data_IF_268540634129
#
_entry.id   IF_268540634129
#
_cell.length_a   1.000
_cell.length_b   1.000
_cell.length_c   1.000
_cell.angle_alpha   90.00
_cell.angle_beta   90.00
_cell.angle_gamma   90.00
#
_symmetry.space_group_name_H-M   'P 1'
#
loop_
_entity.id
_entity.type
_entity.pdbx_description
1 polymer ?
#
# COMPACT_ATOMS: atom_id res chain seq x y z
N UNK A 1 -66.26 -7.50 -44.20
CA UNK A 1 -65.37 -6.11 -44.27
C UNK A 1 -64.44 -6.75 -43.09
N UNK A 2 -62.81 -6.26 -43.49
CA UNK A 2 -62.05 -7.45 -43.09
C UNK A 2 -61.30 -6.40 -42.01
N UNK A 3 -61.12 -6.77 -40.87
CA UNK A 3 -60.44 -6.04 -39.96
C UNK A 3 -59.08 -6.72 -39.66
N UNK A 4 -58.45 -5.30 -40.55
CA UNK A 4 -56.50 -5.61 -40.65
C UNK A 4 -55.97 -5.53 -38.60
N UNK A 5 -55.41 -6.55 -38.00
CA UNK A 5 -54.63 -6.15 -37.32
C UNK A 5 -53.29 -5.88 -37.49
N UNK A 6 -52.36 -5.23 -36.83
CA UNK A 6 -51.56 -3.72 -36.76
C UNK A 6 -50.27 -5.25 -36.60
N UNK A 7 -49.79 -5.54 -36.92
CA UNK A 7 -48.40 -6.95 -37.07
C UNK A 7 -47.38 -6.20 -35.29
N UNK A 8 -47.29 -6.90 -35.06
CA UNK A 8 -46.18 -6.53 -33.83
C UNK A 8 -45.29 -6.27 -34.55
N UNK A 9 -44.63 -5.56 -33.02
CA UNK A 9 -43.50 -4.60 -33.54
C UNK A 9 -42.43 -5.81 -33.00
N UNK A 10 -41.55 -6.08 -34.00
CA UNK A 10 -40.09 -6.91 -33.84
C UNK A 10 -38.93 -6.17 -32.24
N UNK A 11 -38.94 -6.66 -31.38
CA UNK A 11 -38.20 -5.96 -30.75
C UNK A 11 -36.69 -5.62 -31.15
N UNK A 12 -36.44 -4.35 -31.10
CA UNK A 12 -35.06 -3.99 -31.11
C UNK A 12 -33.97 -4.45 -30.44
N UNK A 13 -33.02 -5.38 -30.68
CA UNK A 13 -32.08 -6.19 -30.18
C UNK A 13 -31.19 -4.24 -28.75
N UNK A 14 -31.18 -5.03 -28.08
CA UNK A 14 -31.04 -3.97 -26.93
C UNK A 14 -30.02 -2.88 -26.78
N UNK A 15 -29.88 -1.78 -26.88
CA UNK A 15 -28.93 -0.74 -27.09
C UNK A 15 -27.99 -0.99 -25.90
N UNK A 16 -28.39 -1.69 -24.28
CA UNK A 16 -28.08 -1.66 -23.26
C UNK A 16 -26.86 -2.71 -23.56
N UNK A 17 -26.58 -3.36 -24.39
CA UNK A 17 -25.32 -4.09 -24.63
C UNK A 17 -23.94 -4.08 -24.53
N UNK A 18 -24.00 -2.74 -25.20
CA UNK A 18 -22.85 -1.77 -25.32
C UNK A 18 -21.83 -0.88 -23.92
N UNK A 19 -22.73 -0.89 -22.67
CA UNK A 19 -22.62 -0.34 -21.73
C UNK A 19 -21.71 -0.74 -20.73
N UNK A 20 -20.40 -1.56 -20.58
CA UNK A 20 -19.42 -2.44 -20.01
C UNK A 20 -18.38 -1.99 -20.02
N UNK A 21 -17.83 -1.56 -21.51
CA UNK A 21 -15.60 -1.66 -22.04
C UNK A 21 -15.45 -0.14 -21.94
N UNK A 22 -14.67 0.12 -21.19
CA UNK A 22 -14.13 1.46 -21.37
C UNK A 22 -13.69 1.66 -23.27
N UNK A 23 -13.68 3.45 -23.12
CA UNK A 23 -14.02 3.82 -24.21
C UNK A 23 -12.31 3.98 -24.35
N UNK A 24 -11.40 3.70 -25.14
CA UNK A 24 -9.72 4.12 -25.04
C UNK A 24 -9.98 4.65 -26.26
N UNK A 25 -8.38 5.12 -26.33
CA UNK A 25 -7.89 6.42 -27.20
C UNK A 25 -7.02 5.51 -28.45
N UNK A 26 -7.08 5.51 -30.00
CA UNK A 26 -6.01 5.07 -30.79
C UNK A 26 -5.14 5.50 -30.98
N UNK A 27 -4.65 6.73 -30.40
CA UNK A 27 -3.52 7.77 -30.38
C UNK A 27 -2.30 7.00 -29.37
N UNK A 28 -1.30 6.77 -29.43
CA UNK A 28 -0.11 6.60 -28.80
C UNK A 28 -0.15 7.45 -27.29
N UNK A 29 0.32 6.27 -26.34
CA UNK A 29 0.12 7.38 -24.43
C UNK A 29 1.37 7.00 -23.91
N UNK A 30 2.05 7.84 -23.20
CA UNK A 30 2.46 7.10 -22.47
C UNK A 30 1.99 7.55 -20.65
N UNK A 31 2.68 7.29 -20.03
CA UNK A 31 2.04 7.37 -18.85
C UNK A 31 2.88 8.26 -17.62
N UNK A 32 2.74 9.05 -16.49
CA UNK A 32 3.44 9.22 -15.64
C UNK A 32 2.51 8.80 -14.18
N UNK A 33 3.24 7.89 -13.69
CA UNK A 33 2.87 7.26 -12.28
C UNK A 33 2.96 8.02 -10.88
N UNK A 34 2.48 8.24 -10.20
CA UNK A 34 3.02 9.35 -8.98
C UNK A 34 2.10 8.32 -7.79
N UNK A 35 2.80 7.87 -6.27
CA UNK A 35 1.82 7.95 -5.34
C UNK A 35 1.30 8.96 -4.65
N UNK A 36 -0.02 9.35 -4.57
CA UNK A 36 -1.14 9.88 -4.06
C UNK A 36 -1.19 9.97 -2.70
N UNK A 37 -1.12 8.27 -2.43
CA UNK A 37 -1.61 7.99 -1.05
C UNK A 37 -0.71 6.68 -0.16
N UNK A 38 -0.06 6.69 0.94
CA UNK A 38 0.50 5.39 1.27
C UNK A 38 0.42 5.23 2.22
N UNK A 39 -0.02 3.86 3.18
CA UNK A 39 -0.40 3.03 4.46
C UNK A 39 0.17 2.09 4.69
N UNK A 40 0.77 2.19 6.18
CA UNK A 40 1.39 1.24 6.80
C UNK A 40 0.26 0.22 7.52
N UNK A 41 0.22 -0.82 7.09
CA UNK A 41 -0.31 -1.94 8.15
C UNK A 41 0.13 -2.62 8.79
N UNK A 42 0.17 -3.15 10.03
CA UNK A 42 1.12 -4.18 10.91
C UNK A 42 0.61 -5.57 10.28
N UNK A 43 0.75 -6.45 9.55
CA UNK A 43 0.15 -7.67 9.19
C UNK A 43 -0.09 -8.25 10.23
N UNK A 44 1.15 -8.96 10.93
CA UNK A 44 1.31 -9.93 11.73
C UNK A 44 0.40 -10.01 12.88
N UNK A 45 -0.10 -8.75 13.58
CA UNK A 45 -0.66 -8.20 14.07
C UNK A 45 -2.51 -8.73 13.71
N UNK A 46 -3.08 -9.01 12.06
CA UNK A 46 -4.40 -9.01 11.88
C UNK A 46 -3.79 -10.51 11.18
N UNK A 47 -2.94 -11.10 10.71
CA UNK A 47 -2.74 -12.75 10.77
C UNK A 47 -2.42 -13.39 12.27
N UNK A 48 -1.75 -12.59 13.39
CA UNK A 48 -1.93 -13.28 14.65
C UNK A 48 -3.07 -13.54 15.31
N UNK A 49 -4.89 -12.88 15.05
CA UNK A 49 -5.47 -12.97 15.80
C UNK A 49 -6.18 -13.81 15.61
N UNK A 50 -6.04 -15.34 16.43
CA UNK A 50 -6.65 -16.08 16.86
C UNK A 50 -8.22 -15.84 17.54
N UNK A 51 -8.13 -14.71 18.48
CA UNK A 51 -9.59 -14.47 18.89
C UNK A 51 -10.29 -13.38 18.70
N UNK A 52 -11.72 -12.88 18.40
CA UNK A 52 -12.37 -11.24 18.22
C UNK A 52 -11.48 -10.32 19.18
N UNK A 53 -10.96 -9.45 18.73
CA UNK A 53 -10.42 -8.36 19.85
C UNK A 53 -11.54 -7.74 20.70
N UNK A 54 -11.49 -7.33 22.02
CA UNK A 54 -12.51 -7.10 22.67
C UNK A 54 -12.71 -5.24 22.62
N UNK A 55 -13.73 -4.96 22.19
CA UNK A 55 -13.56 -3.84 21.87
C UNK A 55 -13.93 -2.91 22.90
N UNK A 56 -14.00 -3.39 24.43
CA UNK A 56 -14.33 -2.27 25.46
C UNK A 56 -12.83 -2.46 25.32
N UNK A 57 -11.57 -2.60 25.11
CA UNK A 57 -10.24 -2.30 25.54
C UNK A 57 -9.70 -1.25 24.34
N UNK A 58 -8.98 -0.72 24.90
CA UNK A 58 -8.39 0.19 24.03
C UNK A 58 -7.52 -0.64 22.93
N UNK A 59 -7.04 -1.50 23.12
CA UNK A 59 -6.39 -1.73 22.17
C UNK A 59 -7.05 -3.13 21.22
N UNK A 60 -7.80 -3.34 21.78
CA UNK A 60 -9.26 -4.18 20.99
C UNK A 60 -9.57 -2.87 19.78
N UNK A 61 -10.14 -1.78 19.61
CA UNK A 61 -10.45 -1.04 19.38
C UNK A 61 -9.26 -0.66 18.19
N UNK A 62 -8.12 -0.32 18.70
CA UNK A 62 -7.19 -0.26 17.52
C UNK A 62 -7.17 -1.26 16.29
N UNK A 63 -7.06 -2.50 17.07
CA UNK A 63 -7.14 -3.49 15.94
C UNK A 63 -8.47 -3.63 15.26
N UNK A 64 -9.29 -3.39 15.80
CA UNK A 64 -10.65 -3.39 15.18
C UNK A 64 -10.84 -2.49 13.67
N UNK A 65 -10.57 -1.28 13.79
CA UNK A 65 -10.15 0.09 12.99
C UNK A 65 -9.27 -0.20 11.56
N UNK A 66 -7.85 -0.55 12.50
CA UNK A 66 -7.26 -1.52 11.44
C UNK A 66 -7.69 -2.55 10.23
N UNK A 67 -8.27 -3.57 10.70
CA UNK A 67 -9.24 -4.50 10.28
C UNK A 67 -10.25 -3.81 9.54
N UNK A 68 -10.81 -2.96 10.05
CA UNK A 68 -12.40 -2.28 9.05
C UNK A 68 -11.23 -1.39 7.67
N UNK A 69 -9.99 -1.10 8.03
CA UNK A 69 -9.30 0.34 7.09
C UNK A 69 -9.15 -0.98 6.35
N UNK A 70 -8.34 -2.28 6.39
CA UNK A 70 -7.52 -3.11 5.18
C UNK A 70 -8.73 -3.50 4.22
N UNK A 71 -10.26 -3.94 4.84
CA UNK A 71 -11.23 -4.37 4.31
C UNK A 71 -11.74 -3.30 3.44
N UNK A 72 -11.66 -2.34 3.55
CA UNK A 72 -12.33 -1.11 2.76
C UNK A 72 -11.34 -0.74 2.09
N UNK A 73 -9.98 -0.73 2.12
CA UNK A 73 -8.61 -0.69 1.48
C UNK A 73 -9.22 -1.96 0.54
N UNK A 74 -9.51 -3.28 1.10
CA UNK A 74 -9.58 -4.49 -0.40
C UNK A 74 -10.45 -4.32 -1.08
N UNK A 75 -11.62 -3.86 -0.70
CA UNK A 75 -13.03 -3.58 -1.91
C UNK A 75 -12.15 -2.33 -2.72
N UNK A 76 -11.26 -1.66 -2.87
CA UNK A 76 -10.04 -0.79 -3.77
C UNK A 76 -9.33 -1.46 -4.40
N UNK A 77 -9.06 -1.20 -5.63
CA UNK A 77 -7.39 -1.81 -6.24
C UNK A 77 -6.42 -0.88 -5.97
N UNK A 78 -5.75 -0.90 -5.32
CA UNK A 78 -4.86 -0.41 -4.75
C UNK A 78 -3.79 -1.40 -4.70
N UNK A 79 -2.41 -0.81 -4.86
CA UNK A 79 -0.95 -2.00 -4.89
C UNK A 79 -0.60 -1.81 -3.15
N UNK A 80 0.22 -2.62 -3.34
CA UNK A 80 0.13 -3.47 -1.74
C UNK A 80 1.89 -3.70 -1.74
N UNK A 81 2.50 -3.52 -0.98
CA UNK A 81 3.69 -4.18 -1.20
C UNK A 81 3.78 -4.85 0.51
N UNK A 82 4.35 -6.22 0.09
CA UNK A 82 4.90 -6.86 1.70
C UNK A 82 6.13 -6.37 2.16
N UNK A 83 6.23 -5.70 3.03
CA UNK A 83 7.85 -4.84 3.60
C UNK A 83 8.00 -5.37 4.50
N UNK A 84 8.98 -6.20 4.89
CA UNK A 84 9.65 -6.89 6.10
C UNK A 84 11.13 -6.38 6.50
N UNK A 85 10.65 -5.92 8.21
CA UNK A 85 11.75 -5.29 8.73
C UNK A 85 12.13 -6.07 10.00
N UNK A 86 13.46 -6.14 11.09
CA UNK A 86 13.96 -6.39 11.59
C UNK A 86 12.62 -6.30 12.68
N UNK A 87 13.04 -7.66 13.22
CA UNK A 87 11.54 -7.28 14.42
C UNK A 87 11.82 -6.21 15.61
N UNK A 88 10.95 -4.99 16.14
CA UNK A 88 11.23 -4.53 17.02
C UNK A 88 9.55 -4.89 18.23
N UNK A 89 9.90 -4.98 19.08
CA UNK A 89 9.27 -5.18 20.41
C UNK A 89 9.41 -3.53 21.66
N UNK A 90 8.71 -3.43 22.21
CA UNK A 90 9.03 -2.80 23.48
C UNK A 90 9.46 -3.79 24.38
N UNK A 91 10.21 -3.41 25.22
CA UNK A 91 10.97 -3.90 26.29
C UNK A 91 10.16 -3.92 27.49
N UNK A 92 9.04 -4.50 28.29
CA UNK A 92 8.17 -4.59 28.74
C UNK A 92 8.89 -4.48 30.20
N UNK A 93 9.98 -4.94 30.26
CA UNK A 93 11.36 -5.10 31.81
C UNK A 93 11.56 -3.62 31.76
N UNK A 94 11.98 -3.15 30.95
CA UNK A 94 12.64 -2.05 30.42
C UNK A 94 11.89 -0.74 31.80
N UNK A 95 12.92 0.41 31.62
CA UNK A 95 12.68 1.34 32.48
C UNK A 95 12.08 2.61 31.36
N UNK A 96 10.53 3.12 31.38
CA UNK A 96 10.21 4.49 30.64
C UNK A 96 10.43 5.57 31.64
N UNK A 97 11.06 6.42 30.57
CA UNK A 97 11.70 7.76 31.26
C UNK A 97 11.07 9.04 30.58
N UNK A 98 11.51 10.11 31.53
CA UNK A 98 10.99 11.49 31.02
C UNK A 98 11.72 12.39 30.75
N UNK A 99 11.90 13.01 29.92
CA UNK A 99 12.47 14.41 30.36
C UNK A 99 12.16 15.54 31.31
N UNK A 100 13.65 16.40 31.76
CA UNK A 100 12.80 16.65 33.08
C UNK A 100 11.38 17.61 33.01
N UNK A 101 11.74 18.53 31.84
CA UNK A 101 11.28 19.64 31.29
C UNK A 101 10.48 19.36 30.41
N UNK A 102 9.76 18.30 30.03
CA UNK A 102 9.36 18.22 28.38
C UNK A 102 8.53 16.92 28.06
N UNK A 103 7.64 16.87 27.15
CA UNK A 103 6.77 15.46 27.29
C UNK A 103 7.92 14.71 26.26
N UNK A 104 9.68 14.61 26.65
CA UNK A 104 10.33 13.22 25.54
C UNK A 104 9.93 12.42 26.51
N UNK A 105 9.89 11.26 25.95
CA UNK A 105 9.46 10.01 26.34
C UNK A 105 10.29 9.06 26.15
N UNK A 106 11.32 8.51 26.46
CA UNK A 106 12.16 7.30 26.48
C UNK A 106 11.88 6.33 26.54
N UNK A 107 11.55 5.27 25.50
CA UNK A 107 10.87 4.03 25.21
C UNK A 107 12.10 2.53 25.51
N UNK A 108 12.42 1.99 26.12
CA UNK A 108 13.32 0.71 25.95
C UNK A 108 12.53 0.09 24.74
N UNK A 109 13.20 -0.50 23.85
CA UNK A 109 12.99 -1.46 23.01
C UNK A 109 13.95 -2.82 22.42
N UNK A 110 13.12 -3.92 21.90
CA UNK A 110 13.77 -5.27 22.31
C UNK A 110 13.84 -4.85 20.42
N UNK A 111 15.42 -5.12 20.09
CA UNK A 111 15.56 -5.17 18.37
C UNK A 111 15.99 -6.60 17.68
N UNK A 112 15.49 -7.25 16.53
CA UNK A 112 15.86 -8.52 15.99
C UNK A 112 15.38 -9.61 17.08
N UNK A 113 16.17 -10.75 16.57
CA UNK A 113 15.73 -11.86 16.88
C UNK A 113 16.69 -12.08 18.42
N UNK A 114 17.75 -11.68 18.35
CA UNK A 114 18.72 -11.62 19.25
C UNK A 114 18.08 -10.96 20.39
N UNK A 115 17.22 -9.92 20.36
CA UNK A 115 16.31 -9.07 21.44
C UNK A 115 17.99 -7.72 21.47
N UNK A 116 18.11 -7.43 20.96
CA UNK A 116 19.29 -6.51 21.47
C UNK A 116 18.52 -4.91 22.12
N UNK A 117 18.80 -4.95 23.08
CA UNK A 117 18.36 -4.04 24.04
C UNK A 117 19.04 -2.49 23.25
N UNK A 118 17.59 -1.61 23.10
CA UNK A 118 17.99 -0.28 22.47
C UNK A 118 16.97 0.14 23.22
N UNK A 119 17.10 1.62 22.45
CA UNK A 119 15.93 2.80 23.42
C UNK A 119 15.57 3.77 22.03
N UNK A 120 14.43 4.60 22.19
CA UNK A 120 13.90 5.92 21.28
C UNK A 120 13.62 6.83 22.06
N UNK A 121 13.39 7.61 22.06
CA UNK A 121 12.99 8.87 22.65
C UNK A 121 12.54 9.78 21.47
N UNK A 122 11.23 9.78 21.96
CA UNK A 122 9.87 10.77 20.89
C UNK A 122 9.34 12.19 21.74
N UNK A 123 9.30 12.99 20.65
CA UNK A 123 8.64 14.09 21.50
C UNK A 123 7.10 13.87 21.44
N UNK A 124 6.39 13.79 22.29
CA UNK A 124 4.71 13.72 22.37
C UNK A 124 4.37 15.29 22.19
N UNK A 125 3.44 15.39 21.82
CA UNK A 125 2.28 16.56 21.42
C UNK A 125 0.81 16.26 22.41
N UNK A 126 0.46 17.31 23.40
CA UNK A 126 -0.53 17.42 23.91
C UNK A 126 -2.10 16.85 22.92
N UNK A 127 -2.80 15.93 23.11
CA UNK A 127 -4.07 16.35 22.21
C UNK A 127 -4.81 16.93 22.24
N UNK A 128 -5.81 17.32 21.98
CA UNK A 128 -6.64 18.51 21.84
C UNK A 128 -8.15 18.25 23.55
N UNK A 129 -8.22 16.90 22.81
CA UNK A 129 -8.97 16.46 24.25
C UNK A 129 -8.42 16.14 25.31
N UNK A 130 -7.13 16.05 25.89
CA UNK A 130 -6.36 15.55 26.90
C UNK A 130 -6.82 16.07 28.21
N UNK A 131 -6.89 15.66 29.52
CA UNK A 131 -7.38 16.38 30.53
C UNK A 131 -6.10 16.16 31.60
N UNK A 132 -4.95 15.64 31.18
CA UNK A 132 -3.79 15.95 31.80
C UNK A 132 -2.67 16.01 30.51
N UNK A 133 -1.91 16.70 31.63
CA UNK A 133 -0.38 17.79 30.72
C UNK A 133 0.71 16.19 30.42
N UNK A 134 0.57 14.97 30.74
CA UNK A 134 1.74 14.39 30.45
C UNK A 134 0.41 12.97 31.34
N UNK A 135 0.57 12.05 29.93
CA UNK A 135 0.23 10.99 30.05
C UNK A 135 0.50 9.81 30.91
N UNK A 136 -0.18 8.87 31.68
CA UNK A 136 0.31 7.37 32.15
C UNK A 136 0.85 6.92 30.81
N UNK A 137 1.54 5.78 31.12
CA UNK A 137 2.30 4.59 30.40
C UNK A 137 2.01 3.53 30.47
N UNK A 138 1.19 3.01 29.71
CA UNK A 138 1.44 1.47 30.03
C UNK A 138 2.16 0.78 28.40
N UNK A 139 2.84 -0.59 28.71
CA UNK A 139 3.52 -0.80 27.52
C UNK A 139 3.56 -2.23 27.54
N UNK A 140 2.74 -2.84 26.40
CA UNK A 140 3.10 -4.84 25.84
C UNK A 140 4.13 -4.74 24.95
N UNK A 141 4.12 -5.54 24.56
CA UNK A 141 5.25 -6.26 23.70
C UNK A 141 5.51 -5.26 22.14
N UNK A 142 3.72 -5.01 21.95
CA UNK A 142 3.29 -4.62 20.64
C UNK A 142 2.63 -3.04 20.35
N UNK A 143 2.38 -2.79 21.98
CA UNK A 143 1.41 -1.88 22.09
C UNK A 143 2.02 -0.77 23.49
N UNK A 144 2.11 0.74 22.87
CA UNK A 144 1.93 1.15 23.73
C UNK A 144 0.25 2.24 23.97
N UNK A 145 0.02 2.25 25.34
CA UNK A 145 -1.28 3.04 25.56
C UNK A 145 -0.79 4.60 26.55
N UNK A 146 -0.67 5.54 25.86
CA UNK A 146 -0.38 6.93 26.28
C UNK A 146 -2.22 7.48 27.02
N UNK A 147 -2.31 7.31 28.65
CA UNK A 147 -3.66 7.92 29.07
C UNK A 147 -3.54 9.49 29.69
N UNK A 148 -4.14 9.84 28.76
CA UNK A 148 -4.05 11.71 29.04
C UNK A 148 -5.30 11.91 30.16
N UNK A 149 -5.75 11.12 30.60
CA UNK A 149 -7.00 11.26 31.53
C UNK A 149 -8.45 10.63 30.63
N UNK A 150 -9.07 11.93 30.50
CA UNK A 150 -10.23 11.80 29.36
C UNK A 150 -10.07 11.13 28.52
N UNK A 151 -8.76 10.42 27.59
CA UNK A 151 -8.59 10.16 26.29
C UNK A 151 -7.06 9.63 26.61
N UNK A 152 -7.44 8.11 25.78
CA UNK A 152 -6.14 6.75 25.80
C UNK A 152 -5.90 6.77 24.22
N UNK A 153 -4.71 6.97 24.05
CA UNK A 153 -4.28 6.96 22.71
C UNK A 153 -3.59 5.74 22.66
N UNK A 154 -3.52 4.78 21.60
CA UNK A 154 -3.05 3.44 21.61
C UNK A 154 -2.43 3.36 20.04
N UNK A 155 -1.03 2.83 20.33
CA UNK A 155 -0.04 2.89 19.13
C UNK A 155 0.64 1.43 19.02
N UNK A 156 0.61 1.40 17.90
CA UNK A 156 1.51 -0.55 17.92
C UNK A 156 2.98 0.57 18.29
N UNK A 157 3.95 -0.86 18.07
CA UNK A 157 5.31 -0.03 17.84
C UNK A 157 5.57 0.56 16.58
N UNK A 158 4.68 0.19 15.22
CA UNK A 158 5.44 0.41 13.79
C UNK A 158 4.65 2.06 14.02
N UNK A 159 3.24 1.81 14.54
CA UNK A 159 2.56 3.14 14.52
C UNK A 159 3.58 4.44 14.67
N UNK A 160 3.93 4.29 16.48
CA UNK A 160 4.91 5.03 17.03
C UNK A 160 5.96 5.59 16.18
N UNK A 161 6.76 4.59 15.60
CA UNK A 161 7.74 5.15 14.89
C UNK A 161 7.53 5.45 13.89
N UNK A 162 6.36 5.44 13.03
CA UNK A 162 5.73 6.40 11.88
C UNK A 162 5.62 7.87 12.12
N UNK A 163 5.08 7.49 13.25
CA UNK A 163 4.53 8.90 13.82
C UNK A 163 5.19 10.08 14.80
N UNK A 164 6.05 9.77 15.37
CA UNK A 164 7.21 10.87 15.98
C UNK A 164 8.76 10.22 15.80
N UNK A 165 9.11 11.68 15.30
CA UNK A 165 10.61 11.65 14.78
C UNK A 165 11.42 10.64 16.00
N UNK A 166 12.56 9.80 15.21
CA UNK A 166 13.15 9.06 16.03
C UNK A 166 14.46 8.74 15.31
N UNK A 167 15.41 8.41 15.87
CA UNK A 167 17.37 8.25 15.48
C UNK A 167 17.24 6.75 14.81
N UNK A 168 15.79 5.62 15.16
CA UNK A 168 16.25 4.05 14.40
C UNK A 168 16.08 4.29 13.10
N UNK A 169 17.13 3.80 12.40
CA UNK A 169 17.66 3.09 11.15
C UNK A 169 17.48 1.99 10.66
N UNK A 170 15.83 1.12 10.60
CA UNK A 170 15.57 -0.06 10.24
C UNK A 170 15.60 -0.15 8.92
N UNK A 171 16.05 -1.19 8.29
CA UNK A 171 15.68 -1.73 7.15
C UNK A 171 14.04 -1.96 6.13
N UNK A 172 13.66 -1.01 5.54
CA UNK A 172 12.73 -1.54 4.97
C UNK A 172 12.40 -2.53 3.51
N UNK A 173 12.29 -3.49 3.68
CA UNK A 173 12.86 -4.44 2.25
C UNK A 173 11.48 -4.89 1.79
N UNK A 174 11.24 -4.67 0.75
CA UNK A 174 9.82 -4.76 -0.01
C UNK A 174 10.47 -6.58 -0.83
N UNK A 175 9.68 -7.05 -0.11
CA UNK A 175 9.43 -8.76 -0.28
C UNK A 175 8.43 -9.58 -1.04
N UNK A 176 7.59 -8.57 -1.54
CA UNK A 176 6.11 -8.96 -2.44
C UNK A 176 5.55 -7.66 -2.82
N UNK A 177 4.98 -7.98 -3.89
CA UNK A 177 4.45 -6.92 -4.47
C UNK A 177 2.69 -7.52 -5.15
N UNK A 178 1.82 -6.80 -4.91
CA UNK A 178 0.61 -7.07 -5.37
C UNK A 178 -1.02 -6.30 -5.22
N UNK A 179 -2.28 -6.95 -5.50
CA UNK A 179 -3.03 -5.85 -5.62
C UNK A 179 -3.82 -5.91 -4.54
N UNK A 180 -4.57 -4.81 -3.95
CA UNK A 180 -5.33 -5.22 -2.67
C UNK A 180 -6.84 -5.79 -3.24
N UNK A 181 -6.68 -5.92 -4.01
CA UNK A 181 -8.44 -6.21 -4.34
C UNK A 181 -8.61 -7.64 -4.45
N UNK A 182 -9.44 -8.01 -3.24
CA UNK A 182 -9.76 -9.27 -2.95
C UNK A 182 -10.62 -9.72 -2.23
N UNK A 183 -11.50 -10.44 -3.24
CA UNK A 183 -12.92 -10.69 -3.59
C UNK A 183 -13.90 -11.36 -2.46
N UNK A 184 -12.72 -12.78 -1.97
CA UNK A 184 -12.84 -13.43 -0.58
C UNK A 184 -12.28 -12.51 0.40
N UNK A 185 -11.53 -11.33 0.52
CA UNK A 185 -11.64 -10.53 1.95
C UNK A 185 -10.34 -11.13 2.59
N UNK A 186 -9.73 -11.93 2.46
CA UNK A 186 -8.15 -12.44 2.86
C UNK A 186 -7.55 -12.21 3.03
N UNK A 187 -7.15 -10.87 2.37
CA UNK A 187 -6.13 -9.49 3.36
C UNK A 187 -6.71 -9.06 4.30
N UNK A 188 -8.07 -8.43 4.66
CA UNK A 188 -8.15 -8.19 6.30
C UNK A 188 -8.24 -9.29 6.84
N UNK A 189 -8.51 -10.42 6.49
CA UNK A 189 -8.28 -11.87 7.87
C UNK A 189 -7.35 -11.87 7.81
N UNK A 190 -6.23 -11.71 7.06
CA UNK A 190 -4.48 -12.13 7.32
C UNK A 190 -4.59 -13.51 6.93
N UNK A 191 -5.50 -14.00 5.48
CA UNK A 191 -5.63 -15.22 5.20
C UNK A 191 -4.98 -15.27 3.45
N UNK A 192 -4.05 -14.31 3.26
CA UNK A 192 -3.71 -14.09 1.83
C UNK A 192 -2.79 -15.43 1.72
N UNK A 193 -2.79 -15.90 0.70
CA UNK A 193 -1.76 -17.15 0.80
C UNK A 193 -0.30 -16.81 0.39
N UNK A 194 -0.24 -15.69 -0.16
CA UNK A 194 1.11 -14.92 -1.04
C UNK A 194 1.82 -14.62 0.61
N UNK A 195 0.89 -13.78 1.65
CA UNK A 195 1.47 -13.31 2.97
C UNK A 195 1.60 -14.32 3.59
N UNK A 196 0.90 -15.83 3.49
CA UNK A 196 1.40 -16.79 4.19
C UNK A 196 2.93 -17.38 4.00
N UNK A 197 3.33 -17.09 2.33
CA UNK A 197 4.63 -17.54 1.85
C UNK A 197 5.99 -16.50 2.58
N UNK A 198 5.25 -15.39 2.27
CA UNK A 198 6.16 -14.21 2.79
C UNK A 198 6.54 -14.56 4.72
N UNK A 199 5.37 -14.62 5.35
CA UNK A 199 5.82 -14.73 6.93
C UNK A 199 6.33 -16.33 6.97
N UNK A 200 6.35 -17.22 6.56
CA UNK A 200 7.04 -18.44 6.50
C UNK A 200 8.07 -18.77 5.94
N UNK A 201 8.94 -17.61 4.99
CA UNK A 201 10.07 -17.04 4.36
C UNK A 201 11.09 -16.31 5.34
N UNK A 202 10.25 -15.41 6.48
CA UNK A 202 10.94 -14.55 6.90
C UNK A 202 11.15 -14.84 8.15
N UNK A 203 10.32 -15.87 8.73
CA UNK A 203 10.20 -16.07 10.16
C UNK A 203 9.28 -15.46 11.21
N UNK A 204 9.97 -15.97 12.62
CA UNK A 204 9.40 -15.01 13.43
C UNK A 204 10.39 -13.81 14.02
N UNK A 205 11.70 -13.98 12.81
CA UNK A 205 12.74 -13.13 12.88
C UNK A 205 11.98 -11.83 12.50
N UNK A 206 11.48 -11.46 11.76
CA UNK A 206 10.76 -10.00 11.15
C UNK A 206 9.75 -9.67 11.23
N UNK A 207 9.00 -8.38 11.43
CA UNK A 207 7.81 -8.01 11.37
C UNK A 207 7.46 -7.65 9.94
N UNK A 208 6.42 -8.01 9.39
CA UNK A 208 5.61 -8.20 7.93
C UNK A 208 4.77 -6.41 8.30
N UNK A 209 5.20 -6.09 7.15
CA UNK A 209 4.05 -4.78 7.29
C UNK A 209 3.32 -4.93 5.96
N UNK A 210 2.25 -3.99 5.57
CA UNK A 210 1.69 -3.99 4.82
C UNK A 210 1.69 -2.30 4.08
N UNK A 211 2.37 -1.75 3.24
CA UNK A 211 2.26 -0.64 2.44
C UNK A 211 1.30 -0.93 1.22
N UNK A 212 0.30 0.01 1.56
CA UNK A 212 -1.06 0.04 0.86
C UNK A 212 -0.57 1.46 -0.04
N UNK A 213 -0.03 1.46 -1.45
CA UNK A 213 -0.03 2.30 -2.13
C UNK A 213 -1.49 2.70 -3.06
N UNK A 214 -2.21 4.25 -2.77
CA UNK A 214 -3.04 4.90 -3.52
C UNK A 214 -1.86 5.53 -5.02
N UNK A 215 -2.38 5.74 -5.88
CA UNK A 215 -1.46 5.86 -7.22
C UNK A 215 -2.23 7.11 -8.09
N UNK A 216 -1.90 7.60 -8.66
CA UNK A 216 -2.46 8.70 -9.68
C UNK A 216 -1.68 8.34 -10.83
N UNK A 217 -2.19 8.15 -12.00
CA UNK A 217 -1.91 8.19 -13.30
C UNK A 217 -2.36 9.35 -14.54
N UNK A 218 -1.03 10.05 -14.86
CA UNK A 218 -1.49 10.81 -15.63
C UNK A 218 -0.85 10.16 -17.03
N UNK A 219 -2.03 10.99 -18.22
CA UNK A 219 -1.85 10.13 -19.34
C UNK A 219 -1.41 10.93 -20.27
N UNK A 220 -0.33 11.03 -20.89
CA UNK A 220 0.43 12.06 -21.95
C UNK A 220 -0.12 11.34 -23.79
N UNK A 221 -1.50 11.69 -24.05
CA UNK A 221 -1.98 11.36 -25.45
C UNK A 221 -2.64 12.71 -25.97
N UNK A 222 -2.29 12.54 -27.54
CA UNK A 222 -3.03 13.30 -28.54
C UNK A 222 -4.81 13.94 -28.14
N UNK A 223 -5.61 12.44 -27.97
CA UNK A 223 -7.01 12.10 -27.44
C UNK A 223 -7.16 12.66 -26.43
N UNK A 224 -6.19 13.34 -25.55
CA UNK A 224 -6.61 13.41 -23.79
C UNK A 224 -6.35 12.38 -23.25
N UNK A 225 -6.31 12.51 -22.06
CA UNK A 225 -6.57 10.65 -20.57
C UNK A 225 -8.12 10.17 -21.25
N UNK A 226 -8.11 9.04 -21.44
CA UNK A 226 -9.18 8.25 -21.34
C UNK A 226 -9.99 8.23 -20.14
N UNK A 227 -9.99 8.10 -19.20
CA UNK A 227 -10.28 8.86 -17.59
C UNK A 227 -11.50 9.92 -17.67
N UNK A 228 -10.78 10.75 -19.00
CA UNK A 228 -11.76 12.09 -18.98
C UNK A 228 -13.20 12.04 -19.59
N UNK A 229 -13.18 10.58 -20.22
CA UNK A 229 -14.59 11.07 -21.44
C UNK A 229 -15.71 10.85 -20.41
N UNK A 230 -16.50 11.08 -20.87
CA UNK A 230 -17.98 10.71 -20.25
C UNK A 230 -18.47 9.73 -20.41
N UNK A 231 -18.43 9.21 -21.57
CA UNK A 231 -18.64 7.32 -21.36
C UNK A 231 -18.09 6.61 -20.27
N UNK A 232 -16.49 7.04 -20.27
CA UNK A 232 -16.03 6.10 -19.03
C UNK A 232 -15.96 6.66 -17.79
N UNK A 233 -17.11 7.76 -17.44
CA UNK A 233 -17.41 8.67 -16.20
C UNK A 233 -18.76 6.93 -15.60
N UNK A 234 -18.77 5.95 -16.13
CA UNK A 234 -20.13 4.45 -15.70
C UNK A 234 -19.03 3.84 -14.71
N UNK A 235 -19.18 3.69 -13.10
CA UNK A 235 -18.50 2.99 -12.33
C UNK A 235 -17.60 1.69 -13.11
N UNK A 236 -18.30 0.98 -13.90
CA UNK A 236 -17.49 -0.63 -14.59
C UNK A 236 -16.26 -0.01 -15.41
N UNK A 237 -16.67 1.03 -16.27
CA UNK A 237 -15.60 1.66 -17.00
C UNK A 237 -14.46 2.09 -16.49
N UNK A 238 -14.87 2.88 -15.15
CA UNK A 238 -13.64 3.67 -14.64
C UNK A 238 -13.28 2.59 -13.68
N UNK A 239 -13.33 1.26 -13.36
CA UNK A 239 -12.74 0.34 -12.49
C UNK A 239 -12.07 -0.59 -13.61
N UNK A 240 -12.53 -0.34 -14.80
CA UNK A 240 -11.64 -1.32 -16.14
C UNK A 240 -10.31 -0.66 -16.62
N UNK A 241 -10.56 0.63 -16.52
CA UNK A 241 -9.59 1.56 -16.70
C UNK A 241 -8.63 1.75 -15.19
N UNK A 242 -9.27 1.56 -14.11
CA UNK A 242 -8.01 1.59 -12.85
C UNK A 242 -7.42 0.27 -12.92
N UNK A 243 -8.06 -0.68 -13.40
CA UNK A 243 -7.80 -2.22 -13.35
C UNK A 243 -6.26 -2.56 -14.09
N UNK A 244 -6.89 -1.97 -15.57
CA UNK A 244 -5.62 -1.80 -16.89
C UNK A 244 -4.39 -1.35 -16.15
N UNK A 245 -4.54 -0.15 -15.59
CA UNK A 245 -3.58 0.96 -15.00
C UNK A 245 -2.50 0.27 -13.91
N UNK A 246 -3.44 -0.42 -12.72
CA UNK A 246 -3.25 -1.48 -12.17
C UNK A 246 -2.23 -2.61 -12.23
N UNK A 247 -2.51 -3.41 -13.11
CA UNK A 247 -1.90 -4.61 -13.71
C UNK A 247 -0.15 -3.79 -14.50
N UNK A 248 -0.27 -2.92 -15.01
CA UNK A 248 0.90 -2.50 -15.62
C UNK A 248 1.98 -1.70 -14.75
N UNK A 249 1.60 -1.56 -13.57
CA UNK A 249 2.32 -0.37 -12.05
C UNK A 249 2.61 -2.01 -11.64
N UNK A 250 1.52 -2.71 -11.30
CA UNK A 250 2.15 -4.30 -10.29
C UNK A 250 3.16 -5.00 -11.32
N UNK A 251 3.53 -4.85 -12.45
CA UNK A 251 4.29 -5.52 -13.40
C UNK A 251 5.65 -5.45 -13.49
N UNK A 252 6.00 -4.06 -13.43
CA UNK A 252 6.76 -3.04 -13.64
C UNK A 252 7.49 -3.03 -12.29
N UNK A 253 6.79 -3.07 -11.18
CA UNK A 253 7.27 -2.73 -9.49
C UNK A 253 7.52 -4.45 -9.03
N UNK A 254 7.00 -5.51 -9.41
CA UNK A 254 7.49 -6.85 -9.32
C UNK A 254 8.91 -6.42 -10.54
N UNK A 255 9.25 -6.39 -11.29
CA UNK A 255 9.90 -6.83 -11.71
C UNK A 255 11.45 -6.20 -11.29
N UNK A 256 11.10 -4.94 -10.59
CA UNK A 256 11.88 -3.95 -9.95
C UNK A 256 12.59 -4.18 -8.60
N UNK A 257 11.49 -4.93 -7.95
CA UNK A 257 11.28 -5.30 -6.56
C UNK A 257 11.85 -6.56 -6.20
N UNK A 258 11.15 -7.79 -7.13
CA UNK A 258 10.91 -8.95 -6.78
C UNK A 258 12.29 -9.47 -7.72
N UNK A 259 12.55 -9.06 -9.21
CA UNK A 259 14.00 -9.77 -10.03
C UNK A 259 12.72 -10.12 -11.45
N UNK A 260 13.33 -10.92 -12.06
CA UNK A 260 13.02 -11.66 -13.14
C UNK A 260 12.78 -12.56 -12.91
N UNK A 261 12.29 -13.27 -11.84
CA UNK A 261 11.67 -14.75 -11.56
C UNK A 261 11.50 -14.64 -10.17
N UNK A 262 10.22 -13.88 -10.08
CA UNK A 262 9.82 -13.87 -8.65
C UNK A 262 9.50 -15.42 -8.19
N UNK A 263 10.11 -14.89 -6.65
CA UNK A 263 9.72 -16.57 -6.32
C UNK A 263 8.62 -16.77 -5.31
N UNK A 264 7.58 -16.05 -5.58
CA UNK A 264 6.14 -16.23 -4.66
C UNK A 264 5.13 -16.20 -5.22
N UNK A 265 5.25 -15.97 -6.47
CA UNK A 265 4.65 -15.84 -7.53
C UNK A 265 4.15 -17.10 -8.56
N UNK A 266 3.53 -18.32 -8.59
CA UNK A 266 3.19 -19.33 -9.62
C UNK A 266 3.75 -18.87 -11.16
N UNK A 267 3.78 -19.97 -11.40
CA UNK A 267 4.03 -20.12 -12.89
C UNK A 267 2.62 -19.68 -13.84
N UNK A 268 1.57 -20.30 -13.47
CA UNK A 268 0.32 -19.72 -14.07
C UNK A 268 -0.18 -18.56 -13.79
N UNK A 269 0.52 -17.78 -12.72
CA UNK A 269 0.12 -16.17 -12.41
C UNK A 269 1.00 -15.39 -13.49
N UNK A 270 2.00 -15.70 -13.15
CA UNK A 270 3.19 -14.99 -14.12
C UNK A 270 2.97 -15.12 -15.88
N UNK A 271 2.19 -16.02 -16.27
CA UNK A 271 1.57 -16.32 -17.96
C UNK A 271 0.52 -15.45 -17.81
N UNK A 272 -0.72 -15.22 -16.76
CA UNK A 272 -1.71 -15.08 -16.97
C UNK A 272 -1.16 -13.08 -17.17
N UNK A 273 -0.29 -12.77 -15.69
CA UNK A 273 0.13 -11.35 -16.00
C UNK A 273 0.51 -10.93 -17.25
N UNK A 274 1.57 -11.96 -17.84
CA UNK A 274 2.17 -11.62 -18.88
C UNK A 274 1.22 -11.43 -20.22
N UNK A 275 0.18 -12.22 -20.15
CA UNK A 275 -0.95 -11.85 -21.08
C UNK A 275 -1.48 -10.75 -21.04
N UNK A 276 -2.24 -10.19 -19.79
CA UNK A 276 -2.86 -8.95 -19.51
C UNK A 276 -1.98 -8.18 -19.51
N UNK A 277 -0.80 -7.81 -19.15
CA UNK A 277 0.35 -6.55 -19.83
C UNK A 277 0.22 -6.31 -21.23
N UNK A 278 0.22 -7.63 -22.01
CA UNK A 278 0.43 -7.59 -23.80
C UNK A 278 -0.98 -7.21 -24.07
N UNK A 279 -2.17 -7.49 -23.19
CA UNK A 279 -3.23 -6.94 -23.62
C UNK A 279 -3.63 -5.42 -23.38
N UNK A 280 -3.11 -5.33 -22.18
CA UNK A 280 -3.31 -3.76 -21.87
C UNK A 280 -2.56 -2.90 -22.60
N UNK A 281 -1.46 -2.75 -23.08
CA UNK A 281 -0.36 -2.45 -24.00
C UNK A 281 -1.08 -2.38 -24.91
N UNK A 282 -1.65 -2.96 -25.95
CA UNK A 282 -2.01 -3.33 -27.11
C UNK A 282 -3.28 -2.53 -26.87
N UNK A 283 -4.46 -2.38 -26.52
CA UNK A 283 -5.63 -2.12 -25.62
C UNK A 283 -5.31 -0.29 -25.87
N UNK A 284 -4.26 0.10 -25.15
CA UNK A 284 -4.01 1.45 -24.63
C UNK A 284 -3.07 2.07 -25.67
N UNK A 285 -2.49 1.54 -26.73
CA UNK A 285 -1.52 1.78 -27.84
C UNK A 285 -0.28 2.27 -26.80
N UNK A 286 0.15 1.82 -25.49
CA UNK A 286 0.89 2.40 -24.64
C UNK A 286 2.19 2.09 -24.96
N UNK A 287 3.34 3.10 -25.13
CA UNK A 287 4.50 3.28 -25.79
C UNK A 287 5.34 2.96 -24.83
N UNK A 288 5.37 3.89 -23.60
CA UNK A 288 6.31 3.57 -22.10
C UNK A 288 5.43 4.44 -20.99
N UNK A 289 5.79 4.07 -20.16
CA UNK A 289 5.36 4.49 -19.01
C UNK A 289 6.59 5.00 -17.59
N UNK A 290 6.45 5.97 -16.82
CA UNK A 290 7.19 6.26 -16.03
C UNK A 290 6.59 6.14 -14.77
N UNK A 291 7.38 5.39 -13.39
CA UNK A 291 6.99 5.27 -12.15
C UNK A 291 7.88 6.20 -11.28
N UNK A 292 7.27 7.26 -10.86
CA UNK A 292 7.94 7.97 -9.22
C UNK A 292 7.25 7.95 -8.00
N UNK A 293 8.36 6.49 -7.63
CA UNK A 293 7.50 6.09 -6.62
C UNK A 293 8.30 6.43 -5.37
N UNK A 294 8.12 7.68 -4.97
CA UNK A 294 8.23 8.78 -3.78
C UNK A 294 7.19 9.04 -2.54
N UNK A 295 7.50 8.00 -1.60
CA UNK A 295 6.46 8.04 -0.43
C UNK A 295 6.53 8.83 0.51
N UNK A 296 5.91 9.34 1.27
CA UNK A 296 5.94 10.39 2.61
C UNK A 296 6.91 10.10 3.17
N UNK A 297 7.67 11.60 4.34
CA UNK A 297 8.37 11.52 4.73
C UNK A 297 7.80 11.20 6.76
N UNK A 298 8.11 9.20 5.98
CA UNK A 298 7.60 8.71 7.38
C UNK A 298 8.88 8.22 8.18
N UNK A 299 10.07 8.55 8.62
CA UNK A 299 11.34 8.27 9.46
C UNK A 299 12.04 7.31 8.35
N UNK A 300 12.63 6.16 8.55
CA UNK A 300 12.81 5.30 7.37
C UNK A 300 11.86 4.42 7.04
N UNK A 301 11.05 4.46 7.09
CA UNK A 301 9.78 3.51 6.86
C UNK A 301 9.83 3.91 5.00
N UNK A 302 9.93 5.13 4.81
CA UNK A 302 9.74 5.50 3.51
C UNK A 302 11.04 5.32 2.26
N UNK A 303 12.24 4.35 2.96
CA UNK A 303 13.18 3.79 2.57
C UNK A 303 13.37 2.58 2.12
N UNK A 304 13.02 2.53 0.75
CA UNK A 304 12.48 1.01 0.40
C UNK A 304 13.64 0.91 -0.07
N UNK A 305 13.93 -0.73 0.30
CA UNK A 305 14.99 -1.44 -1.16
C UNK A 305 14.42 -3.23 -1.16
N UNK A 306 15.06 -3.96 -1.70
CA UNK A 306 14.80 -5.40 -1.92
C UNK A 306 16.36 -6.05 -1.86
N UNK A 307 15.88 -7.41 -2.63
CA UNK A 307 17.32 -8.01 -2.66
C UNK A 307 17.90 -7.34 -4.03
N UNK A 308 17.08 -6.93 -4.95
CA UNK A 308 17.56 -6.33 -5.97
C UNK A 308 17.81 -4.80 -6.22
N UNK A 309 17.28 -4.13 -5.11
CA UNK A 309 17.66 -2.71 -5.16
C UNK A 309 18.10 -1.99 -4.00
N UNK A 310 18.66 -0.97 -4.27
CA UNK A 310 19.36 -0.25 -2.92
C UNK A 310 18.45 0.36 -2.41
N UNK A 311 18.68 0.46 -1.00
CA UNK A 311 17.67 1.63 -0.84
C UNK A 311 17.87 2.81 -0.57
N UNK A 312 16.37 3.82 -1.28
CA UNK A 312 16.26 4.88 -1.22
C UNK A 312 15.32 5.66 -0.75
N UNK A 313 15.12 6.66 -0.68
CA UNK A 313 13.69 7.43 -0.34
C UNK A 313 12.51 7.40 -1.80
N UNK A 314 13.08 7.33 -2.64
CA UNK A 314 12.67 7.90 -3.99
C UNK A 314 13.19 6.96 -4.89
N UNK A 315 12.42 6.29 -5.94
CA UNK A 315 12.30 5.43 -6.75
C UNK A 315 12.06 5.71 -8.39
N UNK A 316 12.67 6.35 -8.78
CA UNK A 316 12.29 6.58 -10.40
C UNK A 316 12.15 5.88 -11.35
N UNK A 317 11.48 5.49 -12.18
CA UNK A 317 11.57 4.54 -13.01
C UNK A 317 11.39 4.69 -14.94
N UNK A 318 12.03 4.11 -15.19
CA UNK A 318 11.72 3.77 -16.84
C UNK A 318 11.34 2.67 -17.27
N UNK A 319 9.73 2.44 -17.23
CA UNK A 319 9.34 1.35 -17.83
C UNK A 319 8.48 1.42 -19.22
N UNK A 320 8.86 0.00 -19.64
CA UNK A 320 8.08 -0.52 -21.50
C UNK A 320 7.81 -2.04 -21.05
N UNK A 321 6.54 -2.49 -22.13
CA UNK A 321 7.16 -3.67 -22.62
C UNK A 321 7.53 -4.18 -23.13
N UNK A 322 8.11 -5.46 -23.82
CA UNK A 322 8.96 -6.13 -24.68
C UNK A 322 9.03 -7.48 -23.88
N UNK A 323 8.64 -8.53 -24.97
CA UNK A 323 8.63 -9.93 -25.03
C UNK A 323 8.06 -10.85 -23.88
N UNK A 324 6.39 -9.76 -23.83
CA UNK A 324 5.19 -10.20 -23.20
C UNK A 324 5.98 -9.57 -21.91
N UNK A 325 6.80 -8.58 -21.29
CA UNK A 325 7.17 -8.56 -19.92
C UNK A 325 7.45 -7.22 -19.73
N UNK A 326 7.09 -6.69 -18.43
CA UNK A 326 7.60 -5.21 -18.07
C UNK A 326 9.27 -5.15 -18.16
N UNK A 327 9.59 -3.95 -18.77
CA UNK A 327 11.19 -4.04 -18.79
C UNK A 327 10.93 -2.44 -17.92
N UNK A 328 12.05 -2.42 -16.88
CA UNK A 328 12.11 -1.44 -15.90
C UNK A 328 13.83 -1.09 -15.47
N UNK A 329 14.08 0.39 -15.82
CA UNK A 329 15.65 0.51 -15.73
C UNK A 329 15.47 1.75 -14.51
N UNK A 330 15.53 2.00 -13.47
CA UNK A 330 15.89 3.26 -12.64
C UNK A 330 16.64 4.26 -13.16
N UNK A 331 16.07 5.74 -13.31
CA UNK A 331 16.46 7.14 -13.47
C UNK A 331 17.24 7.28 -12.84
N UNK A 332 18.33 8.11 -13.28
CA UNK A 332 18.55 9.48 -12.01
C UNK A 332 17.38 10.24 -12.09
N UNK A 333 17.25 10.53 -10.86
CA UNK A 333 16.34 11.82 -9.65
C UNK A 333 16.48 13.07 -10.41
N UNK A 334 15.50 13.89 -11.20
CA UNK A 334 15.73 15.32 -11.54
C UNK A 334 16.78 16.26 -10.03
N UNK A 335 17.35 17.22 -10.74
CA UNK A 335 17.80 17.89 -9.46
C UNK A 335 16.92 18.76 -8.87
N UNK A 336 17.38 18.65 -7.52
CA UNK A 336 15.91 19.66 -6.95
C UNK A 336 16.00 20.38 -7.06
N UNK A 337 14.59 20.82 -7.75
CA UNK A 337 14.26 22.28 -7.88
C UNK A 337 15.23 23.58 -7.09
N UNK A 338 15.78 24.04 -7.10
CA UNK A 338 16.61 25.14 -6.30
C UNK A 338 15.23 26.34 -6.15
N UNK A 339 14.50 25.82 -4.95
CA UNK A 339 13.76 26.78 -4.30
C UNK A 339 14.06 28.22 -4.06
N UNK A 340 13.28 29.11 -4.54
CA UNK A 340 13.92 30.21 -4.17
C UNK A 340 13.19 30.66 -2.61
N UNK A 341 14.14 30.46 -1.85
CA UNK A 341 13.28 31.43 -0.27
C UNK A 341 12.40 32.59 -0.86
N UNK A 342 11.20 32.05 -0.41
CA UNK A 342 10.48 32.95 0.36
C UNK A 342 10.77 33.73 1.35
#
# INVERSE_FOLDING_TARGET
MTTLQPAAQTPQPNADSLLSLPQRTAAPQSWMVRVSDAKYYWYDLAAGIADKPDIRDPIGRYMRRMQFELDATAEQRHLFFAVTRPRVRFDVAGMVQWGFFSLKLTLPLLLGVEQAKDHITVELKVPFAATMKKPSVTLTEHFISLNWGGLVEVFSVHDLLQTYAHTLKLPSKVAYVGQTRDPDGRLGKGRLPAMHKVRAQFGDDYDTLLLVLGTTVEVSCAEGDPADHELNAHPQAADALHAERSDMIEAALIRYFEGSNPRLHGTEERQQRSERVVAVQAANHLVQYTIDLELPEIGYYNHLCSEFVSSARRHLLSCFIADGQAQVAPMPLPAAAKGNKA
#
